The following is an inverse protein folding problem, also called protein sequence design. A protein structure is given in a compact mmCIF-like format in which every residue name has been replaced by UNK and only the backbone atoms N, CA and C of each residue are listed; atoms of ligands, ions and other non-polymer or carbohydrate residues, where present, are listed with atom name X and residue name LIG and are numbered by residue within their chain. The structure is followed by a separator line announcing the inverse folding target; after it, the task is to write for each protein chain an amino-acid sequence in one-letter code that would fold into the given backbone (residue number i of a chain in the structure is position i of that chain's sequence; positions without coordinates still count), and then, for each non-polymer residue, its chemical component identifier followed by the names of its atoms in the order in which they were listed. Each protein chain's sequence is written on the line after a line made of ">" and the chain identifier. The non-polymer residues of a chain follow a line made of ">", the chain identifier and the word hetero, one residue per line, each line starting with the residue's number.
data_IF_563494848155
#
_entry.id   IF_563494848155
#
_cell.length_a   1.000
_cell.length_b   1.000
_cell.length_c   1.000
_cell.angle_alpha   90.00
_cell.angle_beta   90.00
_cell.angle_gamma   90.00
#
_symmetry.space_group_name_H-M   'P 1'
#
loop_
_entity.id
_entity.type
_entity.pdbx_description
1 polymer ?
#
# COMPACT_ATOMS: atom_id res chain seq x y z
N UNK A 1 -12.29 -8.15 32.95
CA UNK A 1 -11.73 -9.28 32.02
C UNK A 1 -11.57 -8.56 30.37
N UNK A 2 -9.79 -9.07 30.65
CA UNK A 2 -9.32 -8.49 29.19
C UNK A 2 -10.09 -9.32 27.61
N UNK A 3 -9.76 -8.62 26.76
CA UNK A 3 -9.56 -8.59 25.03
C UNK A 3 -9.73 -6.82 25.02
N UNK A 4 -8.80 -6.86 24.14
CA UNK A 4 -7.36 -7.42 23.13
C UNK A 4 -6.84 -7.02 22.46
N UNK A 5 -5.83 -6.35 22.23
CA UNK A 5 -4.30 -6.69 21.68
C UNK A 5 -5.29 -5.94 20.07
N UNK A 6 -5.34 -4.88 19.94
CA UNK A 6 -5.18 -3.95 18.70
C UNK A 6 -3.72 -3.52 18.66
N UNK A 7 -3.05 -4.19 18.65
CA UNK A 7 -1.37 -3.92 18.42
C UNK A 7 -1.26 -3.47 17.62
N UNK A 8 -1.97 -2.65 16.80
CA UNK A 8 -1.70 -2.63 15.14
C UNK A 8 -0.28 -1.89 15.05
N UNK A 9 0.95 -2.65 15.00
CA UNK A 9 2.64 -1.94 14.66
C UNK A 9 2.56 -1.85 12.95
N UNK A 10 2.30 -0.81 12.97
CA UNK A 10 2.95 -0.28 11.68
C UNK A 10 4.05 0.37 11.35
N UNK A 11 5.37 -0.42 11.21
CA UNK A 11 6.67 -0.08 10.75
C UNK A 11 6.64 0.95 9.33
N UNK A 12 6.70 2.26 9.22
CA UNK A 12 6.32 3.36 8.19
C UNK A 12 8.18 3.51 7.77
N UNK A 13 8.41 3.96 6.94
CA UNK A 13 9.35 4.67 6.11
C UNK A 13 9.19 6.15 5.70
N UNK A 14 9.68 6.81 6.67
CA UNK A 14 9.81 8.09 6.21
C UNK A 14 10.82 9.01 6.88
N UNK A 15 11.20 10.04 5.56
CA UNK A 15 12.59 10.90 5.22
C UNK A 15 12.64 12.19 5.82
N UNK A 16 13.59 12.82 6.60
CA UNK A 16 14.01 13.59 6.37
C UNK A 16 14.49 14.04 5.11
N UNK A 17 14.56 15.53 4.25
CA UNK A 17 14.76 15.58 2.63
C UNK A 17 16.69 15.69 3.11
N UNK A 18 17.58 15.44 4.16
CA UNK A 18 18.83 16.14 4.40
C UNK A 18 19.12 14.86 4.87
N UNK A 19 19.05 13.97 4.57
CA UNK A 19 20.49 13.34 4.69
C UNK A 19 19.74 11.28 4.89
N UNK A 20 18.51 11.00 5.69
CA UNK A 20 18.41 9.71 5.78
C UNK A 20 17.19 9.19 6.05
N UNK A 21 16.58 7.76 5.66
CA UNK A 21 15.23 7.48 5.58
C UNK A 21 15.57 7.03 7.03
N UNK A 22 14.20 7.14 8.05
CA UNK A 22 14.13 7.01 9.29
C UNK A 22 12.79 5.98 9.23
N UNK A 23 13.08 4.43 9.96
CA UNK A 23 12.11 3.67 10.40
C UNK A 23 10.99 4.61 11.45
N UNK A 24 10.12 4.37 11.24
CA UNK A 24 9.06 4.77 12.67
C UNK A 24 7.93 3.79 12.81
N UNK A 25 7.71 3.65 14.12
CA UNK A 25 6.99 2.59 14.49
C UNK A 25 5.66 3.46 14.72
N UNK A 26 4.47 3.11 14.05
CA UNK A 26 3.03 4.16 14.14
C UNK A 26 2.31 3.05 15.50
N UNK A 27 1.89 3.29 16.45
CA UNK A 27 1.65 2.30 17.24
C UNK A 27 -0.23 3.42 17.54
N UNK A 28 -1.03 2.42 17.47
CA UNK A 28 -2.64 2.63 17.60
C UNK A 28 -2.63 2.86 19.18
N UNK A 29 -2.88 3.98 19.93
CA UNK A 29 -2.96 4.23 21.29
C UNK A 29 -4.20 4.83 21.21
N UNK A 30 -4.96 4.66 22.72
CA UNK A 30 -6.30 5.23 22.59
C UNK A 30 -5.89 6.28 23.90
N UNK A 31 -6.68 7.62 23.15
CA UNK A 31 -6.13 8.68 23.71
C UNK A 31 -6.65 8.86 25.47
N UNK A 32 -6.58 9.92 26.18
CA UNK A 32 -7.43 9.97 27.36
C UNK A 32 -8.35 10.34 27.10
N UNK A 33 -9.54 10.48 26.16
CA UNK A 33 -10.90 10.88 25.67
C UNK A 33 -11.68 9.50 25.04
N UNK A 34 -11.02 8.45 25.37
CA UNK A 34 -11.33 7.42 24.00
C UNK A 34 -11.23 7.07 22.97
N UNK A 35 -10.60 7.89 22.10
CA UNK A 35 -10.15 8.63 20.70
C UNK A 35 -8.80 7.74 20.39
N UNK A 36 -9.07 6.74 19.08
CA UNK A 36 -7.90 6.39 18.43
C UNK A 36 -7.23 7.29 18.18
N UNK A 37 -5.70 7.32 18.69
CA UNK A 37 -4.76 8.17 18.11
C UNK A 37 -3.21 7.37 17.86
N UNK A 38 -2.64 7.82 17.12
CA UNK A 38 -1.33 7.17 16.09
C UNK A 38 -0.63 7.51 17.36
N UNK A 39 0.49 7.14 17.94
CA UNK A 39 1.62 7.49 18.37
C UNK A 39 2.86 7.28 17.20
N UNK A 40 3.72 8.05 16.91
CA UNK A 40 4.70 7.70 15.60
C UNK A 40 6.08 7.70 16.63
N UNK A 41 6.45 6.55 16.81
CA UNK A 41 7.65 6.95 17.84
C UNK A 41 8.95 5.99 16.63
N UNK A 42 9.97 7.03 16.58
CA UNK A 42 11.15 6.80 15.23
C UNK A 42 11.76 5.21 16.12
N UNK A 43 11.85 4.43 15.71
CA UNK A 43 12.88 3.28 15.64
C UNK A 43 14.28 3.72 15.39
N UNK A 44 14.97 3.48 17.05
CA UNK A 44 16.76 4.00 16.24
C UNK A 44 16.98 2.82 15.80
N UNK A 45 17.38 2.89 14.40
CA UNK A 45 18.14 2.24 13.19
C UNK A 45 19.16 2.24 13.48
N UNK A 46 20.21 1.38 13.41
CA UNK A 46 21.62 1.51 13.40
C UNK A 46 22.05 1.33 12.01
N UNK A 47 20.86 1.11 11.23
CA UNK A 47 21.47 1.47 9.60
C UNK A 47 20.43 2.82 9.27
N UNK A 48 21.22 3.40 9.08
CA UNK A 48 20.75 5.03 7.90
C UNK A 48 20.76 4.61 6.86
N UNK A 49 19.55 4.37 6.14
CA UNK A 49 19.66 4.41 4.50
C UNK A 49 19.72 5.69 3.76
N UNK A 50 20.93 5.94 2.78
CA UNK A 50 21.16 7.01 2.28
C UNK A 50 19.49 7.28 0.88
N UNK A 51 19.26 8.15 0.75
CA UNK A 51 18.38 8.42 -0.06
C UNK A 51 18.75 8.17 -1.44
N UNK A 52 18.64 7.88 -2.75
CA UNK A 52 19.54 7.65 -3.89
C UNK A 52 19.75 9.63 -4.21
N UNK A 53 18.25 10.50 -4.14
CA UNK A 53 18.90 11.82 -4.69
C UNK A 53 18.80 12.51 -3.16
N UNK A 54 19.79 13.24 -3.03
CA UNK A 54 19.40 14.61 -2.37
C UNK A 54 18.49 15.89 -2.81
N UNK A 55 17.24 15.96 -1.79
CA UNK A 55 16.28 16.66 -2.39
C UNK A 55 16.65 17.77 -2.19
N UNK A 56 16.42 19.09 -3.13
CA UNK A 56 16.84 20.53 -3.17
C UNK A 56 15.80 21.11 -1.84
N UNK A 57 16.67 21.94 -1.39
CA UNK A 57 15.95 22.06 0.22
C UNK A 57 15.16 23.71 -0.33
N UNK A 58 14.54 23.78 -1.39
CA UNK A 58 14.15 24.85 -2.05
C UNK A 58 12.40 23.70 -2.76
N UNK A 59 12.16 22.64 -2.29
CA UNK A 59 11.51 21.99 -2.48
C UNK A 59 10.54 22.12 -1.54
N UNK A 60 9.64 22.90 -1.82
CA UNK A 60 7.86 23.05 -0.78
C UNK A 60 7.02 22.07 -1.36
N UNK A 61 7.52 21.50 -2.40
CA UNK A 61 6.40 20.63 -2.74
C UNK A 61 6.21 19.22 -1.83
N UNK A 62 4.90 19.06 -1.80
CA UNK A 62 4.37 18.13 -0.78
C UNK A 62 5.13 16.62 -1.49
N UNK A 63 5.57 16.05 -0.63
CA UNK A 63 6.07 14.48 -1.02
C UNK A 63 4.97 13.73 -0.96
N UNK A 64 4.27 12.91 -1.99
CA UNK A 64 3.77 11.95 -1.27
C UNK A 64 4.16 10.45 -1.22
N UNK A 65 4.39 9.81 -0.25
CA UNK A 65 4.71 8.49 0.21
C UNK A 65 3.88 7.32 0.01
N UNK A 66 3.77 6.34 0.19
CA UNK A 66 3.16 5.12 0.16
C UNK A 66 3.73 3.62 0.88
N UNK A 67 3.83 3.46 2.00
CA UNK A 67 4.33 2.13 2.34
C UNK A 67 3.15 1.07 2.52
N UNK A 68 3.94 -0.15 1.70
CA UNK A 68 3.43 -1.59 1.84
C UNK A 68 3.28 -2.12 2.62
N UNK A 69 2.71 -2.82 3.62
CA UNK A 69 2.58 -3.99 4.04
C UNK A 69 2.13 -4.98 3.66
N UNK A 70 2.13 -6.14 4.31
CA UNK A 70 1.57 -7.73 3.67
C UNK A 70 -0.07 -7.42 3.38
N UNK A 71 -0.80 -7.15 3.68
CA UNK A 71 -2.54 -6.84 3.50
C UNK A 71 -2.70 -5.27 3.87
N UNK A 72 -2.23 -3.90 4.13
CA UNK A 72 -2.37 -2.92 4.07
C UNK A 72 -1.39 -2.11 3.33
N UNK A 73 -1.94 -1.01 3.79
CA UNK A 73 -0.57 0.21 3.07
C UNK A 73 -0.88 1.61 4.07
N UNK A 74 0.10 2.66 3.95
CA UNK A 74 -0.28 3.77 4.84
C UNK A 74 -0.13 5.00 4.40
N UNK A 75 -0.44 5.69 4.13
CA UNK A 75 0.12 7.09 2.86
C UNK A 75 0.47 7.86 3.55
N UNK A 76 1.70 8.58 3.79
CA UNK A 76 1.81 10.13 4.37
C UNK A 76 2.35 11.06 3.29
N UNK A 77 2.14 12.41 3.55
CA UNK A 77 2.85 13.39 2.32
C UNK A 77 3.82 14.02 3.83
N UNK A 78 4.82 14.71 2.84
CA UNK A 78 6.41 14.90 3.97
C UNK A 78 5.69 16.56 3.71
N UNK A 79 5.97 17.28 4.70
CA UNK A 79 5.26 18.77 5.04
C UNK A 79 6.64 19.62 5.25
N UNK A 80 7.24 20.65 4.34
CA UNK A 80 8.11 20.90 4.61
C UNK A 80 9.89 20.77 5.03
N UNK A 81 11.13 21.14 3.96
CA UNK A 81 12.31 21.09 4.66
C UNK A 81 12.94 21.25 6.08
N UNK A 82 12.07 22.45 6.53
CA UNK A 82 12.88 22.83 8.06
C UNK A 82 11.67 22.34 9.15
N UNK A 83 11.43 21.36 8.66
CA UNK A 83 10.86 20.45 10.23
C UNK A 83 10.31 19.07 10.23
N UNK A 84 11.26 17.92 8.74
CA UNK A 84 11.06 17.30 9.15
C UNK A 84 9.95 15.96 9.28
N UNK A 85 8.62 17.04 8.71
CA UNK A 85 7.81 16.64 9.41
C UNK A 85 6.70 16.07 8.42
N UNK A 86 6.17 14.77 8.55
CA UNK A 86 5.37 13.40 7.62
C UNK A 86 4.24 13.63 8.54
N UNK A 87 3.32 13.95 7.48
CA UNK A 87 1.60 13.95 7.97
C UNK A 87 0.98 13.03 7.36
N UNK A 88 0.87 11.99 7.97
CA UNK A 88 -0.49 10.91 7.80
C UNK A 88 -1.63 11.50 7.00
N UNK A 89 -2.07 10.39 5.92
CA UNK A 89 -3.28 11.06 5.23
C UNK A 89 -4.03 9.99 6.03
N UNK A 90 -5.44 10.13 6.25
CA UNK A 90 -6.61 9.03 6.52
C UNK A 90 -7.37 9.17 5.01
N UNK A 91 -7.27 7.49 4.90
CA UNK A 91 -7.67 7.06 3.48
C UNK A 91 -9.49 7.36 3.73
N UNK A 92 -10.23 7.08 2.65
CA UNK A 92 -11.57 7.40 2.19
C UNK A 92 -12.02 6.57 3.71
N UNK A 93 -12.41 5.80 3.92
CA UNK A 93 -12.89 5.85 5.41
C UNK A 93 -12.29 6.12 6.49
N UNK A 94 -11.45 7.55 6.55
CA UNK A 94 -11.55 7.62 7.82
C UNK A 94 -10.06 7.45 8.93
N UNK A 95 -9.50 5.99 8.32
CA UNK A 95 -8.51 4.91 8.64
C UNK A 95 -6.85 5.63 7.87
N UNK A 96 -6.09 5.59 8.86
CA UNK A 96 -4.62 5.81 8.36
C UNK A 96 -4.09 4.90 7.64
N UNK A 97 -4.50 3.11 8.62
CA UNK A 97 -4.17 1.97 7.53
C UNK A 97 -5.41 1.82 6.48
N UNK A 98 -4.78 1.35 5.18
CA UNK A 98 -5.81 1.02 4.00
C UNK A 98 -5.84 -0.62 3.83
N UNK A 99 -6.62 -1.28 4.15
CA UNK A 99 -6.77 -2.73 3.71
C UNK A 99 -6.81 -3.31 1.84
N UNK A 100 -6.08 -3.89 1.62
CA UNK A 100 -5.73 -3.87 -0.18
C UNK A 100 -6.64 -4.85 -0.31
N UNK A 101 -7.92 -4.19 0.15
CA UNK A 101 -9.17 -5.48 -0.63
C UNK A 101 -9.80 -5.06 -2.00
N UNK A 102 -9.99 -5.68 -2.86
CA UNK A 102 -10.71 -4.76 -3.73
C UNK A 102 -12.12 -5.99 -3.97
N UNK A 103 -13.10 -5.10 -4.21
CA UNK A 103 -14.74 -6.49 -4.05
C UNK A 103 -15.50 -5.76 -5.34
N UNK A 104 -15.60 -6.54 -6.10
CA UNK A 104 -16.61 -6.55 -7.89
C UNK A 104 -17.84 -6.92 -7.77
N UNK A 105 -18.14 -5.89 -6.91
CA UNK A 105 -20.14 -6.25 -6.53
C UNK A 105 -20.43 -5.04 -7.07
N UNK A 106 -21.83 -5.57 -7.70
CA UNK A 106 -22.50 -4.49 -8.63
C UNK A 106 -21.82 -3.68 -9.50
N UNK A 107 -22.38 -2.59 -9.98
CA UNK A 107 -21.68 -1.36 -10.92
C UNK A 107 -20.88 -0.66 -10.36
N UNK A 108 -20.23 -1.06 -9.06
CA UNK A 108 -18.99 -0.24 -8.72
C UNK A 108 -18.28 -1.36 -7.71
N UNK A 109 -17.01 -0.96 -7.91
CA UNK A 109 -15.82 -1.32 -6.75
C UNK A 109 -16.06 -0.89 -5.53
N UNK A 110 -15.72 -1.40 -5.18
CA UNK A 110 -16.06 -1.34 -3.44
C UNK A 110 -14.28 -1.93 -2.86
N UNK A 111 -13.95 -1.09 -2.00
CA UNK A 111 -12.22 -1.40 -1.21
C UNK A 111 -12.26 -1.25 0.18
N UNK A 112 -11.14 -2.17 0.68
CA UNK A 112 -11.01 -1.82 2.20
C UNK A 112 -12.07 -2.17 2.89
N UNK A 113 -12.36 -1.52 4.25
CA UNK A 113 -13.42 -1.72 5.17
C UNK A 113 -15.01 -2.65 4.35
N UNK A 114 -15.35 -2.06 3.18
CA UNK A 114 -16.72 -2.33 2.46
C UNK A 114 -16.52 -3.63 1.37
N UNK A 115 -15.05 -4.05 1.02
CA UNK A 115 -14.70 -5.38 -0.13
C UNK A 115 -14.77 -6.24 1.16
N UNK A 116 -14.36 -5.69 2.62
CA UNK A 116 -13.64 -6.83 3.75
C UNK A 116 -15.75 -7.32 3.89
N UNK A 117 -16.28 -6.28 4.39
CA UNK A 117 -17.57 -7.35 4.41
C UNK A 117 -18.29 -8.00 3.29
N UNK A 118 -18.24 -7.76 2.21
CA UNK A 118 -18.24 -8.50 0.74
C UNK A 118 -17.68 -9.69 1.07
N UNK A 119 -16.50 -10.07 1.51
CA UNK A 119 -15.88 -11.01 1.87
C UNK A 119 -16.31 -11.83 2.46
N UNK A 120 -17.43 -11.40 3.00
CA UNK A 120 -17.57 -12.43 4.19
C UNK A 120 -18.92 -13.30 3.92
N UNK A 121 -19.19 -12.61 2.68
CA UNK A 121 -20.47 -13.31 2.32
C UNK A 121 -20.26 -13.74 1.26
N UNK A 122 -19.23 -13.52 0.26
CA UNK A 122 -19.37 -13.71 -1.05
C UNK A 122 -17.79 -13.35 -1.66
N UNK A 123 -16.71 -14.38 -0.83
CA UNK A 123 -15.69 -14.29 -0.95
C UNK A 123 -15.11 -14.17 -2.20
N UNK A 124 -15.46 -14.72 -3.75
CA UNK A 124 -14.80 -14.87 -4.97
C UNK A 124 -15.29 -13.75 -5.60
N UNK A 125 -15.99 -12.49 -4.68
CA UNK A 125 -16.18 -11.42 -5.74
C UNK A 125 -14.72 -10.69 -5.15
N UNK A 126 -14.02 -11.23 -4.38
CA UNK A 126 -12.85 -9.95 -3.63
C UNK A 126 -11.40 -10.94 -3.77
N UNK A 127 -10.84 -9.77 -4.16
CA UNK A 127 -9.02 -9.64 -4.27
C UNK A 127 -8.83 -9.20 -3.12
N UNK A 128 -7.61 -9.85 -2.27
CA UNK A 128 -7.35 -10.10 -1.24
C UNK A 128 -5.46 -10.47 -1.20
N UNK A 129 -4.72 -10.10 -0.09
CA UNK A 129 -3.30 -10.91 -0.66
C UNK A 129 -2.33 -10.32 -1.61
N UNK A 130 -2.75 -9.26 -2.50
CA UNK A 130 -2.15 -8.83 -3.80
C UNK A 130 -0.88 -8.80 -3.52
N UNK A 131 -0.27 -8.42 -2.54
CA UNK A 131 1.35 -8.07 -2.30
C UNK A 131 1.88 -9.25 -2.11
N UNK A 132 1.09 -10.52 -1.48
CA UNK A 132 1.88 -11.43 -1.11
C UNK A 132 2.15 -12.28 -2.76
N UNK A 133 1.22 -12.30 -3.63
CA UNK A 133 0.99 -13.10 -5.11
C UNK A 133 2.10 -12.18 -5.79
N UNK A 134 1.87 -10.84 -6.00
CA UNK A 134 2.92 -10.24 -6.50
C UNK A 134 4.48 -10.18 -6.11
N UNK A 135 4.67 -10.92 -4.67
CA UNK A 135 5.77 -11.50 -4.13
C UNK A 135 6.65 -13.20 -4.77
N UNK A 136 5.63 -13.47 -5.08
CA UNK A 136 6.06 -15.10 -5.37
C UNK A 136 6.35 -15.60 -6.97
N UNK A 137 7.10 -16.19 -7.18
CA UNK A 137 7.02 -16.98 -8.32
C UNK A 137 5.66 -17.62 -8.60
N UNK A 138 5.23 -17.71 -10.16
CA UNK A 138 3.73 -18.29 -10.36
C UNK A 138 3.94 -19.51 -10.11
N UNK A 139 4.66 -20.07 -9.43
CA UNK A 139 4.58 -22.01 -9.48
C UNK A 139 4.23 -21.91 -7.50
N UNK A 140 4.80 -21.23 -7.39
CA UNK A 140 4.32 -20.76 -5.58
C UNK A 140 2.93 -20.60 -5.58
N UNK A 141 2.36 -19.54 -6.26
CA UNK A 141 0.95 -19.09 -6.33
C UNK A 141 -0.24 -19.89 -6.78
N UNK A 142 0.29 -20.68 -7.65
CA UNK A 142 -0.63 -21.71 -8.11
C UNK A 142 -0.24 -22.56 -7.01
N UNK A 143 0.24 -22.97 -5.92
CA UNK A 143 0.11 -23.87 -5.10
C UNK A 143 -0.55 -23.50 -4.17
N UNK A 144 -1.05 -22.36 -3.56
CA UNK A 144 -1.62 -21.40 -2.77
C UNK A 144 -3.58 -21.75 -3.08
N UNK A 145 -3.94 -22.80 -1.96
CA UNK A 145 -4.99 -23.67 -2.15
C UNK A 145 -6.16 -22.78 -1.42
N UNK A 146 -5.60 -21.85 -0.64
CA UNK A 146 -6.78 -20.84 0.14
C UNK A 146 -7.26 -19.52 -0.67
N UNK A 147 -6.70 -18.98 -1.63
CA UNK A 147 -7.22 -18.23 -2.35
C UNK A 147 -8.29 -18.59 -2.39
N UNK A 148 -9.28 -16.72 -2.42
CA UNK A 148 -10.97 -16.97 -3.05
C UNK A 148 -10.83 -17.19 -4.47
N UNK A 149 -9.72 -16.34 -5.03
CA UNK A 149 -9.99 -16.62 -6.88
C UNK A 149 -9.12 -17.37 -7.22
N UNK A 150 -9.41 -17.63 -8.45
CA UNK A 150 -8.00 -18.57 -9.27
C UNK A 150 -6.72 -17.81 -9.83
N UNK A 151 -6.05 -18.33 -9.63
CA UNK A 151 -4.82 -18.02 -10.59
C UNK A 151 -4.70 -18.60 -12.32
N UNK A 152 -4.37 -17.86 -13.13
CA UNK A 152 -4.23 -18.50 -14.34
C UNK A 152 -2.83 -17.48 -14.52
N UNK A 153 -2.10 -17.92 -16.20
CA UNK A 153 -1.46 -17.35 -16.51
C UNK A 153 -1.22 -16.96 -17.76
N UNK A 154 -0.84 -15.96 -18.41
CA UNK A 154 -0.86 -15.15 -19.78
C UNK A 154 0.25 -15.82 -20.78
N UNK A 155 0.33 -15.37 -22.43
CA UNK A 155 1.61 -15.99 -22.74
C UNK A 155 2.62 -15.63 -22.61
N UNK A 156 3.21 -14.78 -21.65
CA UNK A 156 4.21 -14.91 -21.23
C UNK A 156 4.71 -15.73 -19.84
N UNK A 157 3.77 -16.27 -19.54
CA UNK A 157 3.62 -17.00 -18.15
C UNK A 157 3.86 -15.67 -17.07
N UNK A 158 3.28 -14.76 -17.32
CA UNK A 158 2.76 -13.25 -16.17
C UNK A 158 1.42 -14.06 -15.26
N UNK A 159 1.33 -13.83 -14.14
CA UNK A 159 0.88 -14.33 -13.25
C UNK A 159 -0.90 -13.39 -13.60
N UNK A 160 -2.01 -14.05 -13.75
CA UNK A 160 -3.55 -13.53 -13.96
C UNK A 160 -4.27 -13.89 -12.80
N UNK A 161 -5.26 -13.29 -12.71
CA UNK A 161 -5.81 -13.30 -11.26
C UNK A 161 -7.38 -13.50 -11.81
N UNK A 162 -7.93 -14.73 -11.60
CA UNK A 162 -9.55 -15.04 -12.64
C UNK A 162 -10.49 -15.11 -11.67
N UNK A 163 -11.36 -13.93 -11.04
CA UNK A 163 -12.13 -13.85 -10.25
C UNK A 163 -13.77 -13.64 -10.80
N UNK A 164 -15.15 -13.99 -9.84
CA UNK A 164 -16.43 -13.54 -10.38
C UNK A 164 -16.75 -11.88 -9.78
N UNK A 165 -17.24 -11.71 -10.89
CA UNK A 165 -17.90 -10.44 -11.09
C UNK A 165 -19.52 -10.42 -10.50
N UNK A 166 -19.92 -9.40 -9.93
CA UNK A 166 -21.35 -9.07 -9.85
C UNK A 166 -22.28 -9.72 -10.87
N UNK A 167 -22.06 -9.63 -11.88
CA UNK A 167 -22.85 -10.04 -13.03
C UNK A 167 -22.71 -11.59 -13.50
N UNK A 168 -22.09 -12.00 -12.48
CA UNK A 168 -21.76 -13.57 -12.61
C UNK A 168 -20.87 -14.23 -13.26
N UNK A 169 -20.18 -12.78 -14.47
CA UNK A 169 -19.32 -13.17 -15.70
C UNK A 169 -17.86 -13.82 -14.73
N UNK A 170 -17.13 -14.43 -15.55
CA UNK A 170 -15.65 -14.39 -15.04
C UNK A 170 -14.78 -13.14 -15.60
N UNK A 171 -13.90 -12.41 -14.71
CA UNK A 171 -12.98 -11.77 -15.31
C UNK A 171 -11.27 -12.23 -14.73
N UNK A 172 -10.52 -11.64 -15.97
CA UNK A 172 -9.47 -11.51 -15.84
C UNK A 172 -8.60 -10.01 -15.47
N UNK A 173 -7.40 -10.18 -14.42
CA UNK A 173 -6.76 -9.35 -14.38
C UNK A 173 -5.40 -9.40 -13.95
N UNK A 174 -4.64 -8.77 -14.60
CA UNK A 174 -2.55 -8.81 -13.72
C UNK A 174 -2.78 -8.23 -12.53
N UNK A 175 -1.62 -8.38 -11.67
CA UNK A 175 -1.38 -8.04 -10.38
C UNK A 175 -1.60 -6.64 -10.80
N UNK A 176 -0.93 -6.00 -11.85
CA UNK A 176 -0.25 -4.29 -12.09
C UNK A 176 -1.78 -3.78 -12.34
N UNK A 177 -2.87 -4.40 -12.82
CA UNK A 177 -4.00 -3.75 -12.65
C UNK A 177 -5.06 -3.43 -11.26
N UNK A 178 -4.52 -4.61 -10.97
CA UNK A 178 -5.70 -4.67 -9.54
C UNK A 178 -4.85 -3.61 -8.64
N UNK A 179 -3.42 -3.45 -8.23
CA UNK A 179 -2.99 -2.47 -7.58
C UNK A 179 -3.01 -1.23 -8.36
N UNK A 180 -2.79 -0.81 -9.66
CA UNK A 180 -3.76 0.66 -10.19
C UNK A 180 -4.90 0.56 -9.41
N UNK A 181 -6.23 0.09 -9.10
CA UNK A 181 -6.88 0.47 -9.11
C UNK A 181 -6.83 0.92 -7.57
N UNK A 182 -6.11 0.23 -6.36
CA UNK A 182 -5.65 0.43 -4.97
C UNK A 182 -5.38 1.96 -5.19
N UNK A 183 -3.65 2.10 -5.82
CA UNK A 183 -3.23 3.23 -5.76
C UNK A 183 -4.11 4.13 -6.96
N UNK A 184 -5.49 4.46 -7.29
CA UNK A 184 -5.96 5.35 -7.78
C UNK A 184 -6.78 6.19 -6.74
N UNK A 185 -7.35 4.77 -5.20
CA UNK A 185 -8.04 5.36 -4.09
C UNK A 185 -7.02 6.12 -3.38
N UNK A 186 -5.51 5.67 -3.33
CA UNK A 186 -4.49 6.24 -2.27
C UNK A 186 -4.57 8.10 -3.06
N UNK A 187 -4.36 7.95 -4.55
CA UNK A 187 -4.12 9.06 -5.77
C UNK A 187 -5.21 10.31 -4.85
N UNK A 188 -6.78 9.77 -4.75
CA UNK A 188 -7.77 10.73 -4.08
C UNK A 188 -6.97 11.52 -3.17
N UNK A 189 -6.80 10.37 -2.05
CA UNK A 189 -6.43 10.83 -0.60
C UNK A 189 -4.87 12.06 -0.94
N UNK A 190 -4.67 11.63 -1.53
CA UNK A 190 -3.19 12.19 -1.97
C UNK A 190 -3.83 13.87 -2.39
N UNK A 191 -4.30 14.01 -3.50
CA UNK A 191 -4.74 14.41 -4.47
C UNK A 191 -6.03 15.85 -2.95
N UNK A 192 -6.34 15.42 -2.75
CA UNK A 192 -6.89 15.79 -1.27
C UNK A 192 -6.36 16.64 -0.15
N UNK A 193 -4.97 16.69 0.20
CA UNK A 193 -4.09 16.92 0.70
C UNK A 193 -3.30 17.78 0.22
N UNK A 194 -2.82 17.49 -1.36
CA UNK A 194 -2.03 18.46 -1.85
C UNK A 194 -2.57 19.41 -3.09
N UNK A 195 -3.76 19.46 -2.96
CA UNK A 195 -4.89 20.14 -4.25
C UNK A 195 -3.99 19.85 -5.82
N UNK A 196 -3.49 18.89 -6.03
CA UNK A 196 -3.02 18.81 -6.99
C UNK A 196 -3.10 16.80 -7.16
N UNK A 197 -3.11 16.53 -8.85
CA UNK A 197 -2.45 15.08 -9.18
C UNK A 197 -0.71 15.09 -9.02
N UNK A 198 -0.52 14.09 -8.05
CA UNK A 198 0.97 13.96 -7.62
C UNK A 198 1.65 13.12 -9.45
N UNK A 199 3.11 14.00 -9.46
CA UNK A 199 3.57 13.33 -10.51
C UNK A 199 4.16 12.09 -10.59
N UNK A 200 4.75 11.83 -9.20
CA UNK A 200 5.42 11.23 -8.68
C UNK A 200 5.00 10.37 -7.42
N UNK A 201 5.46 9.60 -7.39
CA UNK A 201 5.03 8.43 -5.52
C UNK A 201 6.20 8.10 -5.27
N UNK A 202 6.78 8.20 -3.89
CA UNK A 202 7.61 7.10 -3.50
C UNK A 202 6.94 5.71 -2.77
N UNK A 203 7.86 4.91 -2.90
CA UNK A 203 7.12 3.59 -2.03
C UNK A 203 8.12 2.73 -1.31
N UNK A 204 7.46 2.62 -0.24
CA UNK A 204 8.67 1.89 1.06
C UNK A 204 7.65 0.36 1.39
N UNK A 205 8.87 -0.28 1.08
CA UNK A 205 8.19 -1.87 2.15
C UNK A 205 9.11 -2.09 2.63
N UNK A 206 8.86 -3.01 3.94
CA UNK A 206 9.71 -3.75 4.60
C UNK A 206 10.30 -4.11 4.87
N UNK A 207 12.11 -4.10 5.50
CA UNK A 207 13.09 -4.45 4.91
C UNK A 207 13.12 -6.04 5.42
N UNK A 208 12.55 -7.05 6.17
CA UNK A 208 12.59 -8.24 6.40
C UNK A 208 12.13 -9.11 5.19
N UNK A 209 11.87 -8.59 3.87
CA UNK A 209 11.40 -9.19 2.32
C UNK A 209 12.33 -9.35 1.93
N UNK A 210 12.63 -10.56 1.68
CA UNK A 210 13.62 -11.47 0.51
C UNK A 210 13.82 -10.06 -0.45
N UNK A 211 15.31 -10.30 -1.01
CA UNK A 211 15.01 -9.27 -2.14
C UNK A 211 14.40 -9.64 -3.20
N UNK A 212 14.31 -10.81 -3.74
CA UNK A 212 13.94 -11.77 -4.87
C UNK A 212 12.52 -11.07 -5.13
N UNK A 213 11.81 -11.42 -3.81
CA UNK A 213 10.36 -10.76 -3.07
C UNK A 213 10.31 -9.52 -3.65
N UNK A 214 10.82 -9.09 -3.22
CA UNK A 214 11.13 -7.45 -3.41
C UNK A 214 11.02 -6.73 -4.78
N UNK A 215 11.96 -7.36 -5.34
CA UNK A 215 12.20 -7.13 -6.72
C UNK A 215 10.87 -7.52 -7.79
N UNK A 216 10.14 -8.29 -7.36
CA UNK A 216 8.90 -8.68 -8.04
C UNK A 216 7.94 -7.60 -7.70
N UNK A 217 7.66 -7.04 -6.29
CA UNK A 217 6.61 -6.35 -6.05
C UNK A 217 7.23 -4.92 -6.76
N UNK A 218 8.11 -4.74 -6.84
CA UNK A 218 8.53 -3.60 -7.63
C UNK A 218 8.28 -3.63 -9.25
N UNK A 219 8.66 -4.48 -9.90
CA UNK A 219 8.15 -4.67 -11.21
C UNK A 219 6.75 -4.25 -11.65
N UNK A 220 5.49 -4.89 -10.67
CA UNK A 220 4.55 -4.84 -10.50
C UNK A 220 3.86 -3.93 -10.22
N UNK A 221 4.24 -2.80 -9.48
CA UNK A 221 3.79 -1.68 -8.60
C UNK A 221 4.47 -0.67 -10.00
N UNK A 222 5.75 -0.50 -10.62
CA UNK A 222 6.04 0.13 -11.71
C UNK A 222 5.24 0.24 -13.21
N UNK A 223 4.84 -1.10 -13.11
CA UNK A 223 3.64 -1.39 -13.97
C UNK A 223 2.20 -0.71 -13.82
N UNK A 224 2.30 -0.75 -12.72
CA UNK A 224 0.57 -0.44 -12.06
C UNK A 224 0.72 1.52 -12.13
N UNK A 225 1.74 1.58 -11.39
CA UNK A 225 2.43 3.16 -12.23
C UNK A 225 2.24 3.90 -13.38
N UNK A 226 2.56 3.22 -14.26
CA UNK A 226 2.31 3.27 -15.88
C UNK A 226 1.26 3.45 -16.09
N UNK A 227 0.26 2.52 -15.62
CA UNK A 227 -1.09 2.67 -15.97
C UNK A 227 -1.86 3.36 -15.17
N UNK A 228 -1.57 4.24 -14.07
CA UNK A 228 -2.01 5.54 -13.41
C UNK A 228 -0.97 7.13 -14.29
N UNK A 229 -0.07 6.97 -15.48
CA UNK A 229 1.08 7.96 -16.03
C UNK A 229 1.64 8.51 -14.47
N UNK A 230 2.28 7.67 -13.81
CA UNK A 230 2.47 8.18 -13.00
C UNK A 230 3.72 7.89 -12.33
N UNK A 231 5.10 8.68 -12.19
CA UNK A 231 6.70 8.39 -11.83
C UNK A 231 6.90 7.61 -10.39
N UNK A 232 7.08 6.25 -10.66
CA UNK A 232 7.51 5.65 -9.57
C UNK A 232 9.20 6.03 -8.93
N UNK A 233 9.32 6.16 -7.70
CA UNK A 233 10.28 6.36 -6.88
C UNK A 233 10.27 5.36 -5.94
N UNK A 234 11.32 4.18 -5.84
CA UNK A 234 11.16 3.03 -4.83
C UNK A 234 12.41 3.03 -3.86
N UNK A 235 12.45 3.55 -2.34
CA UNK A 235 13.37 4.04 -1.65
C UNK A 235 13.61 2.81 -0.85
N UNK A 236 14.78 1.86 -0.95
CA UNK A 236 15.51 1.29 -0.06
C UNK A 236 15.14 1.71 1.79
N UNK A 237 14.09 1.12 2.39
CA UNK A 237 13.81 0.86 3.70
C UNK A 237 14.74 0.24 4.80
#
# INVERSE_FOLDING_TARGET
>A
MAYSDFDERYEICAFPLNQNAHRYDLTLMIDENNMPKYNISRIETQNIINLPQKFDETITTKIPVISFFDNSSVICVHKNAEKNGYQFLESWNGKYGNELYIAFDKEELAYCTEAIKIYQTKPSFVICDLLKIMSMPLKEVLSIKTLSFSITKDSKNDILLEFDNFDGTRKIASPAFLMALLLEQHLKAIKAEINETPKELYFCFPYDRDIENRKRIVKWIQESCKLAKINCNFVDA
#
